data_IF_746116828238
#
_entry.id   IF_746116828238
#
_cell.length_a   1.000
_cell.length_b   1.000
_cell.length_c   1.000
_cell.angle_alpha   90.00
_cell.angle_beta   90.00
_cell.angle_gamma   90.00
#
_symmetry.space_group_name_H-M   'P 1'
#
loop_
_entity.id
_entity.type
_entity.pdbx_description
1 polymer ?
#
# COMPACT_ATOMS: atom_id res chain seq x y z
N UNK A 1 12.85 0.33 23.72
CA UNK A 1 11.51 0.27 22.82
C UNK A 1 12.06 1.42 21.26
N UNK A 2 12.65 2.27 21.12
CA UNK A 2 13.41 2.86 20.16
C UNK A 2 14.22 2.82 19.20
N UNK A 3 15.51 2.02 19.85
CA UNK A 3 16.63 0.78 19.70
C UNK A 3 16.20 -0.44 19.13
N UNK A 4 15.33 -0.86 19.35
CA UNK A 4 14.55 -2.01 18.55
C UNK A 4 13.64 -2.00 17.56
N UNK A 5 12.83 -0.76 17.84
CA UNK A 5 11.82 -0.42 16.65
C UNK A 5 12.96 -0.12 16.06
N UNK A 6 13.82 0.51 15.54
CA UNK A 6 14.95 1.26 14.78
C UNK A 6 15.52 0.03 14.21
N UNK A 7 15.61 -0.91 14.65
CA UNK A 7 16.36 -2.64 14.18
C UNK A 7 15.34 -3.14 13.26
N UNK A 8 13.76 -2.67 13.50
CA UNK A 8 12.37 -3.38 12.58
C UNK A 8 12.81 -2.45 11.16
N UNK A 9 13.00 -1.54 11.27
CA UNK A 9 12.65 -0.10 9.85
C UNK A 9 13.88 -0.42 9.03
N UNK A 10 15.27 -1.50 9.34
CA UNK A 10 16.01 -1.54 8.70
C UNK A 10 16.24 -3.02 8.27
N UNK A 11 15.09 -4.20 8.35
CA UNK A 11 14.84 -5.12 8.39
C UNK A 11 13.97 -4.95 7.02
N UNK A 12 12.39 -4.32 7.31
CA UNK A 12 11.70 -4.32 6.22
C UNK A 12 12.49 -4.18 4.47
N UNK A 13 13.36 -3.62 4.14
CA UNK A 13 13.99 -2.95 3.15
C UNK A 13 14.58 -4.51 2.60
N UNK A 14 15.04 -5.27 3.76
CA UNK A 14 16.22 -6.41 3.45
C UNK A 14 15.51 -7.69 2.91
N UNK A 15 14.34 -7.68 3.97
CA UNK A 15 12.77 -8.82 3.26
C UNK A 15 12.37 -8.97 1.87
N UNK A 16 12.49 -7.39 1.61
CA UNK A 16 12.00 -7.25 0.11
C UNK A 16 13.25 -7.61 -0.49
N UNK A 17 14.42 -7.53 -0.89
CA UNK A 17 15.39 -7.97 -1.43
C UNK A 17 15.87 -9.39 -1.32
N UNK A 18 15.40 -9.88 -0.14
CA UNK A 18 15.58 -11.28 -0.19
C UNK A 18 14.52 -12.17 -0.48
N UNK A 19 13.19 -11.79 -0.56
CA UNK A 19 11.82 -12.26 -1.47
C UNK A 19 11.83 -12.33 -2.52
N UNK A 20 13.07 -11.42 -2.97
CA UNK A 20 13.20 -11.11 -5.07
C UNK A 20 13.97 -11.66 -5.11
N UNK A 21 15.28 -12.80 -4.41
CA UNK A 21 16.47 -13.03 -4.87
C UNK A 21 16.50 -14.64 -5.18
N UNK A 22 17.01 -15.31 -5.96
CA UNK A 22 17.49 -16.43 -6.08
C UNK A 22 18.21 -17.58 -5.11
N UNK A 23 18.02 -17.76 -4.02
CA UNK A 23 18.77 -18.79 -2.66
C UNK A 23 20.06 -17.87 -2.31
N UNK A 24 20.41 -16.75 -2.01
CA UNK A 24 21.57 -15.72 -1.58
C UNK A 24 22.29 -16.52 -0.51
N UNK A 25 23.65 -17.29 -1.00
CA UNK A 25 24.88 -17.53 -0.01
C UNK A 25 25.21 -16.53 1.03
N UNK A 26 24.74 -15.05 0.35
CA UNK A 26 25.41 -13.59 1.04
C UNK A 26 24.64 -13.08 2.04
N UNK A 27 23.51 -13.72 2.83
CA UNK A 27 22.79 -13.17 3.91
C UNK A 27 23.60 -13.28 5.20
N UNK A 28 24.33 -12.29 5.74
CA UNK A 28 25.64 -12.16 6.45
C UNK A 28 25.03 -12.82 7.99
N UNK A 29 26.01 -13.27 8.29
CA UNK A 29 25.50 -14.26 9.63
C UNK A 29 25.17 -13.35 10.90
N UNK A 30 25.72 -12.55 10.73
CA UNK A 30 25.29 -10.95 11.74
C UNK A 30 24.14 -10.96 11.77
N UNK A 31 23.42 -11.21 10.51
CA UNK A 31 21.63 -10.79 10.63
C UNK A 31 20.76 -12.13 11.25
N UNK A 32 21.59 -13.38 11.25
CA UNK A 32 20.99 -14.54 11.24
C UNK A 32 21.26 -14.73 12.95
N UNK A 33 22.52 -14.18 13.65
CA UNK A 33 23.32 -13.88 14.92
C UNK A 33 22.07 -13.33 15.61
N UNK A 34 21.60 -12.21 15.15
CA UNK A 34 20.74 -11.14 15.76
C UNK A 34 18.89 -11.49 16.25
N UNK A 35 18.82 -12.53 15.21
CA UNK A 35 17.43 -12.98 15.34
C UNK A 35 16.51 -12.45 14.97
N UNK A 36 17.48 -11.39 13.67
CA UNK A 36 16.50 -10.46 12.82
C UNK A 36 15.34 -10.91 11.47
N UNK A 37 16.40 -12.14 11.07
CA UNK A 37 16.53 -13.06 10.19
C UNK A 37 16.13 -14.42 10.55
N UNK A 38 15.49 -15.47 10.07
CA UNK A 38 15.92 -17.24 10.13
C UNK A 38 15.46 -17.52 9.01
N UNK A 39 16.67 -18.25 9.05
CA UNK A 39 16.87 -19.49 7.95
C UNK A 39 15.95 -20.46 8.15
N UNK A 40 14.74 -21.26 7.42
CA UNK A 40 14.34 -22.28 7.80
C UNK A 40 14.72 -22.90 6.09
N UNK A 41 15.15 -24.13 6.24
CA UNK A 41 15.20 -25.04 5.20
C UNK A 41 13.78 -25.67 5.33
N UNK A 42 13.06 -25.63 4.14
CA UNK A 42 12.26 -26.48 3.95
C UNK A 42 12.20 -27.17 2.32
N UNK A 43 12.08 -28.70 2.88
CA UNK A 43 12.53 -29.04 1.54
C UNK A 43 13.70 -29.31 0.60
N UNK A 44 14.76 -29.32 1.38
CA UNK A 44 16.19 -28.81 1.03
C UNK A 44 16.58 -27.69 0.48
N UNK A 45 15.43 -26.89 0.33
CA UNK A 45 15.60 -25.23 0.03
C UNK A 45 15.43 -24.42 1.19
N UNK A 46 16.62 -23.51 1.02
CA UNK A 46 16.82 -22.32 2.03
C UNK A 46 15.86 -21.41 1.98
N UNK A 47 14.67 -20.90 3.30
CA UNK A 47 14.11 -19.99 2.59
C UNK A 47 14.31 -18.82 4.16
N UNK A 48 14.26 -17.81 3.49
CA UNK A 48 14.51 -16.70 4.52
C UNK A 48 13.29 -16.37 5.16
N UNK A 49 13.00 -16.36 6.39
CA UNK A 49 11.46 -16.24 6.64
C UNK A 49 11.64 -14.61 7.42
N UNK A 50 11.42 -13.64 6.67
CA UNK A 50 10.97 -12.43 7.02
C UNK A 50 10.27 -11.95 8.22
N UNK A 51 10.01 -11.20 8.72
CA UNK A 51 8.43 -10.72 9.59
C UNK A 51 8.01 -9.92 8.60
N UNK A 52 6.60 -10.79 7.85
CA UNK A 52 5.73 -10.04 6.82
C UNK A 52 5.33 -9.16 8.05
N UNK A 53 4.06 -8.47 7.09
CA UNK A 53 3.77 -7.02 7.99
C UNK A 53 3.01 -7.37 8.88
N UNK A 54 2.36 -8.61 9.03
CA UNK A 54 1.35 -9.02 10.79
C UNK A 54 2.23 -9.82 11.37
N UNK A 55 3.18 -10.07 11.10
CA UNK A 55 4.97 -10.28 12.02
C UNK A 55 5.28 -9.06 12.65
N UNK A 56 5.37 -8.32 11.89
CA UNK A 56 5.54 -6.74 12.55
C UNK A 56 4.40 -6.14 13.94
N UNK A 57 3.28 -6.06 13.13
CA UNK A 57 2.69 -6.05 14.38
C UNK A 57 2.49 -7.02 15.88
N UNK A 58 2.50 -8.12 15.41
CA UNK A 58 3.07 -9.00 16.50
C UNK A 58 4.07 -8.70 17.46
N UNK A 59 5.07 -8.81 16.23
CA UNK A 59 6.44 -8.17 17.37
C UNK A 59 6.64 -6.69 18.12
N UNK A 60 5.95 -6.04 17.34
CA UNK A 60 5.55 -4.65 18.24
C UNK A 60 4.83 -4.91 19.30
N UNK A 61 3.61 -5.41 19.30
CA UNK A 61 3.38 -5.57 20.74
C UNK A 61 3.87 -6.62 20.83
N UNK A 62 4.58 -7.48 20.60
CA UNK A 62 5.50 -8.33 22.28
C UNK A 62 6.92 -7.62 22.50
N UNK A 63 7.54 -6.51 21.98
CA UNK A 63 8.38 -5.37 22.54
C UNK A 63 7.30 -4.13 23.10
N UNK A 64 6.21 -4.22 23.20
CA UNK A 64 5.13 -2.98 24.33
C UNK A 64 5.14 -4.24 25.18
N UNK A 65 4.65 -5.36 24.96
CA UNK A 65 4.55 -6.23 26.44
C UNK A 65 5.71 -6.11 27.51
N UNK A 66 6.54 -6.16 26.57
CA UNK A 66 8.29 -6.89 27.63
C UNK A 66 8.51 -5.41 28.28
N UNK A 67 8.16 -3.90 27.47
CA UNK A 67 8.63 -2.71 28.05
C UNK A 67 7.32 -2.69 29.64
N UNK A 68 6.53 -3.27 29.46
CA UNK A 68 5.64 -3.04 30.45
C UNK A 68 6.04 -4.42 31.37
N UNK A 69 7.19 -5.21 31.31
CA UNK A 69 7.20 -6.51 31.89
C UNK A 69 6.32 -7.39 32.26
N UNK A 70 5.64 -7.33 31.19
CA UNK A 70 4.13 -8.14 30.79
C UNK A 70 5.28 -9.77 30.12
N UNK A 71 4.58 -11.18 30.47
CA UNK A 71 5.45 -11.87 29.27
C UNK A 71 4.67 -12.34 28.38
N UNK A 72 5.56 -12.23 27.20
CA UNK A 72 4.63 -12.53 25.78
C UNK A 72 3.86 -13.88 26.05
N UNK A 73 3.00 -13.82 25.81
CA UNK A 73 1.38 -14.82 25.53
C UNK A 73 1.18 -14.76 24.21
N UNK A 74 1.44 -15.72 23.26
CA UNK A 74 1.11 -15.98 21.78
C UNK A 74 -0.58 -15.99 21.82
N UNK A 75 -1.20 -15.48 22.35
CA UNK A 75 -2.63 -15.09 22.90
C UNK A 75 -3.43 -15.33 21.24
N UNK A 76 -4.97 -15.67 21.12
CA UNK A 76 -5.25 -15.83 20.39
C UNK A 76 -5.84 -14.55 18.96
N UNK A 77 -5.80 -13.27 20.00
CA UNK A 77 -5.67 -12.37 19.15
C UNK A 77 -4.09 -12.21 17.99
N UNK A 78 -3.31 -12.32 18.85
CA UNK A 78 -2.01 -11.98 17.98
C UNK A 78 -1.59 -13.14 17.00
N UNK A 79 -2.06 -14.32 17.60
CA UNK A 79 -2.13 -15.83 16.42
C UNK A 79 -2.86 -15.46 15.24
N UNK A 80 -4.08 -14.40 15.22
CA UNK A 80 -5.02 -14.49 13.67
C UNK A 80 -4.24 -13.11 13.63
N UNK A 81 -3.80 -12.14 13.86
CA UNK A 81 -2.82 -10.86 13.46
C UNK A 81 -1.62 -11.47 12.78
N UNK A 82 -1.03 -12.47 13.63
CA UNK A 82 0.37 -13.30 12.55
C UNK A 82 0.02 -13.82 11.81
N UNK A 83 -1.29 -14.90 11.51
CA UNK A 83 -1.86 -15.67 10.52
C UNK A 83 -2.55 -14.92 9.42
N UNK A 84 -3.18 -13.40 9.28
CA UNK A 84 -3.49 -12.46 8.33
C UNK A 84 -2.48 -11.68 7.68
N UNK A 85 -1.59 -11.03 8.70
CA UNK A 85 -0.37 -10.59 7.79
C UNK A 85 0.84 -11.62 7.16
N UNK A 86 0.71 -13.51 7.51
CA UNK A 86 1.39 -13.99 6.71
C UNK A 86 0.92 -14.45 5.14
N UNK A 87 -0.89 -13.87 5.63
CA UNK A 87 -1.84 -14.48 4.39
C UNK A 87 -1.36 -13.34 3.63
N UNK A 88 -1.59 -12.42 4.43
CA UNK A 88 -1.50 -10.90 3.48
C UNK A 88 -0.05 -10.19 2.47
N UNK A 89 0.93 -10.38 3.65
CA UNK A 89 2.07 -10.26 3.61
C UNK A 89 3.13 -10.98 2.86
N UNK A 90 2.69 -12.52 2.70
CA UNK A 90 3.73 -13.55 2.20
C UNK A 90 2.98 -13.16 0.88
N UNK A 91 3.74 -12.68 -0.02
CA UNK A 91 3.43 -12.80 -1.31
C UNK A 91 3.70 -13.71 -1.98
N UNK A 92 2.58 -13.83 -2.86
CA UNK A 92 3.03 -15.00 -4.17
C UNK A 92 3.40 -16.26 -4.33
N UNK A 93 3.82 -17.24 -3.06
CA UNK A 93 4.22 -18.32 -3.55
C UNK A 93 4.46 -19.16 -2.05
N UNK A 94 4.00 -18.43 -0.95
CA UNK A 94 4.49 -19.28 0.25
C UNK A 94 2.74 -19.19 1.39
N UNK A 95 2.65 -17.64 1.34
CA UNK A 95 1.09 -17.74 1.34
C UNK A 95 0.05 -18.39 1.27
N UNK A 96 -0.02 -18.68 -0.26
CA UNK A 96 -1.27 -19.21 -0.86
C UNK A 96 -1.43 -20.61 -0.91
N UNK A 97 -0.09 -21.12 -0.57
CA UNK A 97 -0.49 -23.10 -0.11
C UNK A 97 -0.84 -23.41 1.38
N UNK A 98 -0.27 -21.87 2.44
CA UNK A 98 -1.07 -22.39 2.95
C UNK A 98 -2.62 -22.43 3.25
N UNK A 99 -2.83 -21.49 2.79
CA UNK A 99 -4.38 -20.96 2.77
C UNK A 99 -5.13 -22.19 1.95
N UNK A 100 -4.45 -22.40 0.78
CA UNK A 100 -5.07 -23.53 -0.01
C UNK A 100 -5.16 -24.80 0.42
N UNK A 101 -4.18 -25.16 1.54
CA UNK A 101 -4.48 -26.39 2.01
C UNK A 101 -5.05 -26.08 3.38
N UNK A 102 -5.03 -25.08 3.78
CA UNK A 102 -6.42 -25.04 5.07
C UNK A 102 -7.90 -25.52 4.55
N UNK A 103 -8.16 -24.64 3.19
CA UNK A 103 -9.38 -24.82 2.41
C UNK A 103 -9.59 -26.39 1.81
N UNK A 104 -8.55 -26.78 1.38
CA UNK A 104 -8.45 -28.53 0.88
C UNK A 104 -8.79 -29.17 1.88
N UNK A 105 -8.27 -29.30 3.09
CA UNK A 105 -8.67 -29.96 4.18
C UNK A 105 -9.60 -29.91 4.88
N UNK A 106 -10.33 -28.94 5.10
CA UNK A 106 -11.29 -28.47 5.60
C UNK A 106 -12.45 -28.66 4.56
N UNK A 107 -12.39 -28.11 3.34
CA UNK A 107 -13.27 -29.19 2.34
C UNK A 107 -13.44 -31.05 2.39
N UNK A 108 -11.84 -31.77 2.81
CA UNK A 108 -12.09 -32.94 2.69
C UNK A 108 -12.29 -33.67 3.77
N UNK A 109 -13.14 -32.59 4.65
CA UNK A 109 -13.64 -32.94 6.13
C UNK A 109 -15.23 -32.71 6.19
N UNK A 110 -15.53 -32.00 5.37
CA UNK A 110 -16.59 -31.51 5.01
C UNK A 110 -17.84 -32.97 4.59
N UNK A 111 -18.58 -32.56 5.39
CA UNK A 111 -20.19 -33.62 5.24
C UNK A 111 -20.53 -33.62 3.69
N UNK A 112 -21.22 -34.22 2.99
CA UNK A 112 -21.44 -34.20 1.54
C UNK A 112 -22.56 -33.36 1.27
N UNK A 113 -23.19 -32.57 2.72
CA UNK A 113 -24.06 -31.10 2.46
C UNK A 113 -23.37 -29.91 2.42
N UNK A 114 -22.26 -29.74 3.36
CA UNK A 114 -21.25 -28.96 3.45
C UNK A 114 -20.81 -28.72 2.09
N UNK A 115 -20.07 -29.96 1.58
CA UNK A 115 -19.40 -29.83 0.46
C UNK A 115 -20.30 -29.02 -0.54
N UNK A 116 -21.70 -29.35 -0.46
CA UNK A 116 -22.49 -29.20 -2.15
C UNK A 116 -23.17 -27.47 -1.35
N UNK A 117 -22.99 -26.97 0.50
CA UNK A 117 -23.00 -25.64 0.76
C UNK A 117 -21.82 -24.44 -0.15
N UNK A 118 -20.84 -25.23 0.67
CA UNK A 118 -19.69 -24.56 0.10
C UNK A 118 -19.37 -24.50 -1.00
N UNK A 119 -19.63 -25.47 -2.13
CA UNK A 119 -19.81 -25.59 -3.66
C UNK A 119 -20.96 -24.23 -4.32
N UNK A 120 -21.57 -24.17 -3.65
CA UNK A 120 -22.56 -23.23 -3.77
C UNK A 120 -22.51 -21.79 -3.76
N UNK A 121 -21.68 -21.40 -2.26
CA UNK A 121 -21.28 -20.22 -1.83
C UNK A 121 -19.97 -20.15 -3.17
N UNK A 122 -19.12 -20.66 -3.53
CA UNK A 122 -18.10 -20.17 -4.26
C UNK A 122 -18.78 -19.97 -5.68
N UNK A 123 -19.64 -20.52 -5.91
CA UNK A 123 -20.69 -20.24 -7.11
C UNK A 123 -21.49 -18.86 -7.03
N UNK A 124 -21.98 -18.36 -5.82
CA UNK A 124 -22.39 -17.24 -5.56
C UNK A 124 -21.43 -16.00 -5.54
N UNK A 125 -20.20 -15.98 -4.79
CA UNK A 125 -19.27 -15.04 -4.51
C UNK A 125 -18.74 -14.81 -6.26
N UNK A 126 -18.81 -15.86 -6.42
CA UNK A 126 -17.92 -15.43 -8.64
C UNK A 126 -18.85 -14.54 -9.09
N UNK A 127 -19.94 -15.18 -8.92
CA UNK A 127 -21.05 -14.08 -9.52
C UNK A 127 -21.34 -12.34 -8.90
N UNK A 128 -20.90 -12.57 -7.81
CA UNK A 128 -20.85 -11.29 -6.80
C UNK A 128 -19.38 -10.35 -7.68
N UNK A 129 -18.60 -11.18 -8.40
CA UNK A 129 -17.22 -10.66 -8.54
C UNK A 129 -15.70 -10.87 -7.98
N UNK A 130 -15.86 -11.77 -7.13
CA UNK A 130 -14.66 -12.23 -6.40
C UNK A 130 -13.82 -13.06 -6.95
N UNK A 131 -12.73 -13.31 -6.72
CA UNK A 131 -11.99 -14.06 -7.39
C UNK A 131 -12.03 -15.65 -6.72
N UNK A 132 -11.35 -16.53 -6.92
CA UNK A 132 -11.26 -17.88 -6.79
C UNK A 132 -11.01 -18.28 -5.40
N UNK A 133 -10.16 -18.02 -5.05
CA UNK A 133 -9.44 -17.68 -3.63
C UNK A 133 -10.09 -16.98 -2.76
N UNK A 134 -10.47 -15.79 -3.01
CA UNK A 134 -11.44 -15.13 -1.95
C UNK A 134 -12.42 -15.91 -2.11
N UNK A 135 -13.22 -16.20 -2.84
CA UNK A 135 -14.43 -17.10 -3.21
C UNK A 135 -14.98 -18.24 -2.14
N UNK A 136 -13.29 -18.71 -2.19
CA UNK A 136 -12.70 -20.13 -1.37
C UNK A 136 -12.99 -19.52 0.20
N UNK A 137 -12.25 -18.32 0.32
CA UNK A 137 -12.04 -17.95 1.94
C UNK A 137 -13.53 -17.47 2.39
N UNK A 138 -14.56 -17.17 1.63
CA UNK A 138 -15.42 -16.42 2.05
C UNK A 138 -16.86 -17.09 2.57
N UNK A 139 -16.57 -18.69 1.26
CA UNK A 139 -17.66 -19.80 1.45
C UNK A 139 -16.85 -20.61 2.91
N UNK A 140 -15.83 -20.46 2.97
CA UNK A 140 -15.18 -21.20 4.29
C UNK A 140 -15.64 -20.61 5.85
N UNK A 141 -15.38 -18.92 5.47
CA UNK A 141 -16.24 -18.01 6.59
C UNK A 141 -17.76 -18.26 6.70
N UNK A 142 -18.35 -18.58 5.69
CA UNK A 142 -20.20 -18.86 5.90
C UNK A 142 -20.56 -20.32 6.36
N UNK A 143 -19.37 -21.77 5.92
CA UNK A 143 -19.64 -22.81 6.40
C UNK A 143 -19.34 -22.74 8.38
N UNK A 144 -18.49 -22.00 8.68
CA UNK A 144 -17.30 -21.39 10.20
C UNK A 144 -18.57 -20.87 10.72
N UNK A 145 -19.59 -20.16 10.61
CA UNK A 145 -20.89 -19.55 10.98
C UNK A 145 -21.46 -20.91 12.01
N UNK A 146 -21.44 -21.90 12.00
CA UNK A 146 -22.11 -23.10 12.40
C UNK A 146 -21.20 -23.68 13.18
N UNK A 147 -21.34 -24.47 14.34
CA UNK A 147 -20.89 -24.89 15.41
C UNK A 147 -19.92 -25.97 14.79
N UNK A 148 -20.53 -27.06 13.97
CA UNK A 148 -19.61 -28.03 12.94
C UNK A 148 -18.83 -27.51 12.07
N UNK A 149 -19.03 -26.89 11.25
CA UNK A 149 -18.45 -26.05 10.21
C UNK A 149 -17.28 -25.16 10.93
N UNK A 150 -17.19 -24.59 12.11
CA UNK A 150 -15.69 -24.10 13.03
C UNK A 150 -15.22 -25.36 13.62
N UNK A 151 -15.98 -26.62 13.61
CA UNK A 151 -14.59 -27.57 14.09
C UNK A 151 -14.11 -27.97 13.22
N UNK A 152 -14.64 -28.22 11.95
CA UNK A 152 -13.66 -28.26 10.77
C UNK A 152 -12.50 -27.76 10.66
N UNK A 153 -12.93 -26.05 9.88
CA UNK A 153 -12.00 -25.15 9.80
C UNK A 153 -10.93 -25.52 11.34
N UNK A 154 -11.14 -25.30 12.28
CA UNK A 154 -10.61 -25.30 13.20
C UNK A 154 -9.45 -26.47 13.14
N UNK A 155 -9.93 -27.83 12.97
CA UNK A 155 -9.29 -29.02 12.88
C UNK A 155 -8.42 -28.95 11.69
N UNK A 156 -8.93 -28.66 10.53
CA UNK A 156 -7.85 -27.68 8.91
C UNK A 156 -6.88 -27.07 9.72
N UNK A 157 -6.73 -25.89 10.41
CA UNK A 157 -5.99 -25.30 10.96
C UNK A 157 -4.99 -25.76 11.89
N UNK A 158 -5.23 -26.80 12.80
CA UNK A 158 -4.47 -27.18 13.57
C UNK A 158 -3.48 -28.64 12.90
N UNK A 159 -4.17 -29.11 11.61
CA UNK A 159 -2.92 -29.74 11.01
C UNK A 159 -2.44 -29.29 10.07
N UNK A 160 -2.66 -28.42 9.70
CA UNK A 160 -1.51 -27.57 8.73
C UNK A 160 -0.77 -26.88 9.89
N UNK A 161 -0.88 -26.39 11.12
CA UNK A 161 0.06 -26.22 11.48
C UNK A 161 1.07 -27.39 12.46
N UNK A 162 0.20 -28.32 12.69
CA UNK A 162 1.39 -29.40 12.44
C UNK A 162 2.48 -29.76 11.73
N UNK A 163 1.94 -29.80 10.31
CA UNK A 163 2.72 -30.19 8.86
C UNK A 163 3.90 -28.75 9.01
N UNK A 164 3.42 -27.90 9.34
CA UNK A 164 4.35 -26.38 9.03
C UNK A 164 5.63 -26.55 10.73
N UNK A 165 5.17 -27.07 11.36
CA UNK A 165 5.93 -27.04 12.79
C UNK A 165 7.22 -27.68 13.12
N UNK A 166 7.11 -28.91 12.41
CA UNK A 166 8.32 -29.75 12.75
C UNK A 166 9.23 -29.56 11.29
N UNK A 167 9.08 -28.98 10.35
CA UNK A 167 9.93 -27.80 9.48
C UNK A 167 10.69 -26.81 10.09
N UNK A 168 10.13 -26.59 11.32
CA UNK A 168 10.72 -25.35 11.28
C UNK A 168 11.78 -25.53 13.07
N UNK A 169 12.10 -27.21 13.47
CA UNK A 169 12.47 -27.62 14.42
C UNK A 169 13.81 -28.42 14.05
N UNK A 170 13.43 -28.95 12.94
CA UNK A 170 14.63 -29.35 12.24
C UNK A 170 15.81 -28.83 11.26
N UNK A 171 15.76 -27.28 11.56
CA UNK A 171 17.32 -26.58 11.56
C UNK A 171 17.89 -26.85 12.68
N UNK A 172 19.11 -27.74 12.61
CA UNK A 172 19.25 -27.95 13.94
C UNK A 172 20.44 -26.99 14.47
N UNK A 173 20.13 -26.41 15.95
CA UNK A 173 20.72 -25.09 16.53
C UNK A 173 22.00 -25.05 16.13
N UNK A 174 22.06 -24.83 15.21
CA UNK A 174 23.99 -24.59 15.02
C UNK A 174 24.40 -23.63 16.59
N UNK A 175 25.27 -24.99 16.41
CA UNK A 175 25.65 -24.80 17.69
C UNK A 175 26.58 -23.54 18.21
N UNK A 176 26.09 -22.83 18.61
CA UNK A 176 26.45 -21.55 18.86
C UNK A 176 27.76 -21.65 19.37
N UNK A 177 29.13 -21.40 18.33
CA UNK A 177 30.32 -21.79 18.89
C UNK A 177 30.43 -20.29 19.71
N UNK A 178 30.55 -21.16 20.85
CA UNK A 178 30.89 -19.68 21.86
C UNK A 178 31.91 -18.51 21.20
N UNK A 179 31.56 -17.72 20.89
CA UNK A 179 32.62 -16.65 20.22
C UNK A 179 33.53 -16.44 21.29
N UNK A 180 34.49 -17.25 21.29
CA UNK A 180 35.81 -16.48 22.69
C UNK A 180 35.63 -15.33 22.79
N UNK A 181 35.61 -15.35 24.63
CA UNK A 181 35.18 -13.56 24.75
C UNK A 181 36.67 -12.95 24.54
N UNK A 182 36.72 -12.39 23.22
CA UNK A 182 38.10 -11.60 22.96
C UNK A 182 37.82 -10.48 23.65
N UNK A 183 38.58 -10.20 24.64
CA UNK A 183 38.56 -8.87 25.57
C UNK A 183 39.19 -8.01 24.76
N UNK A 184 37.90 -7.45 24.25
CA UNK A 184 38.34 -5.64 22.91
C UNK A 184 38.53 -4.80 23.79
N UNK A 185 40.26 -5.33 24.03
CA UNK A 185 41.44 -4.00 24.34
C UNK A 185 40.90 -3.29 23.06
N UNK A 186 40.21 -2.05 24.10
CA UNK A 186 39.85 -0.69 23.25
C UNK A 186 41.59 0.01 23.50
N UNK A 187 42.07 -0.09 22.23
CA UNK A 187 43.17 0.49 21.61
C UNK A 187 43.04 2.29 23.14
N UNK A 188 43.96 1.98 23.70
CA UNK A 188 44.34 3.56 24.19
C UNK A 188 43.64 4.38 23.62
N UNK A 189 42.97 5.20 23.34
CA UNK A 189 42.55 6.44 22.50
C UNK A 189 43.44 7.23 22.83
N UNK A 190 44.38 7.36 21.86
CA UNK A 190 45.54 8.35 21.51
C UNK A 190 44.82 9.61 21.93
N UNK A 191 45.58 10.54 22.81
CA UNK A 191 44.66 12.19 22.70
C UNK A 191 44.84 12.39 21.47
N UNK A 192 43.61 12.89 20.61
CA UNK A 192 43.57 13.72 19.64
C UNK A 192 44.01 15.02 19.55
N UNK A 193 44.98 15.43 18.38
CA UNK A 193 45.92 16.68 19.19
C UNK A 193 45.29 17.92 18.81
N UNK A 194 44.86 18.71 19.46
CA UNK A 194 44.52 19.93 19.70
C UNK A 194 45.04 20.69 18.37
N UNK A 195 43.71 20.77 17.73
CA UNK A 195 43.84 21.50 16.71
C UNK A 195 43.49 22.91 16.67
N UNK A 196 45.40 23.48 16.51
CA UNK A 196 45.20 24.64 16.39
C UNK A 196 44.78 25.51 15.14
N UNK A 197 43.32 25.90 14.75
CA UNK A 197 42.70 26.47 14.66
C UNK A 197 43.65 28.02 14.18
N UNK A 198 44.22 28.19 12.99
CA UNK A 198 45.29 29.03 12.45
C UNK A 198 44.13 30.58 11.89
N UNK A 199 44.37 31.63 12.42
CA UNK A 199 43.13 32.37 11.63
C UNK A 199 43.11 32.65 10.22
N UNK A 200 42.35 32.28 9.61
CA UNK A 200 42.26 32.52 7.77
C UNK A 200 41.85 33.88 7.55
N UNK A 201 43.30 34.80 7.60
CA UNK A 201 43.00 35.81 6.80
C UNK A 201 43.02 35.66 5.28
N UNK A 202 41.98 36.75 5.50
CA UNK A 202 41.87 36.89 3.68
C UNK A 202 40.62 36.42 3.10
N UNK A 203 39.75 36.74 3.46
CA UNK A 203 38.16 36.52 2.83
C UNK A 203 38.15 37.81 2.12
N UNK A 204 38.61 37.92 0.71
CA UNK A 204 38.50 39.25 -0.08
C UNK A 204 36.94 39.18 -0.49
N UNK A 205 36.72 40.51 -0.13
CA UNK A 205 34.92 40.84 0.18
C UNK A 205 34.92 40.66 -1.51
N UNK A 206 33.76 39.40 -2.16
CA UNK A 206 32.97 39.06 -3.23
C UNK A 206 32.26 40.46 -3.68
N UNK A 207 32.18 41.22 -4.81
CA UNK A 207 31.44 41.89 -5.20
C UNK A 207 30.15 41.23 -5.32
N UNK A 208 29.01 42.42 -4.84
CA UNK A 208 27.12 42.07 -4.40
C UNK A 208 27.02 41.66 -6.48
N UNK A 209 26.23 40.45 -5.92
CA UNK A 209 25.53 39.74 -6.86
C UNK A 209 24.68 40.85 -7.11
N UNK A 210 24.35 40.87 -8.79
CA UNK A 210 23.24 42.34 -8.61
C UNK A 210 22.36 41.19 -8.74
N UNK A 211 21.18 41.02 -8.49
CA UNK A 211 19.75 40.46 -8.48
C UNK A 211 19.25 41.23 -9.99
N UNK A 212 19.23 40.43 -10.20
CA UNK A 212 17.91 41.09 -11.52
C UNK A 212 17.05 41.54 -10.78
N UNK A 213 16.73 42.76 -11.45
CA UNK A 213 15.36 43.28 -10.99
C UNK A 213 13.87 42.84 -11.32
N UNK A 214 13.55 42.34 -10.66
CA UNK A 214 11.86 41.29 -11.14
C UNK A 214 11.32 42.35 -11.40
N UNK A 215 11.04 42.26 -12.55
CA UNK A 215 10.16 43.48 -13.13
C UNK A 215 8.53 43.50 -12.46
N UNK A 216 8.09 44.95 -12.04
CA UNK A 216 6.99 45.11 -11.31
C UNK A 216 5.67 44.17 -11.87
N UNK A 217 4.97 43.89 -11.19
CA UNK A 217 3.89 43.42 -11.70
C UNK A 217 2.98 44.80 -12.45
N UNK A 218 2.70 44.41 -14.14
CA UNK A 218 1.86 45.34 -14.66
C UNK A 218 0.37 45.29 -13.87
N UNK A 219 0.30 46.28 -13.62
CA UNK A 219 -1.59 46.64 -12.97
C UNK A 219 -2.11 46.66 -14.28
N UNK A 220 -2.67 45.78 -14.59
CA UNK A 220 -3.84 45.80 -15.77
C UNK A 220 -5.28 46.80 -15.03
N UNK A 221 -4.78 48.07 -15.67
CA UNK A 221 -5.98 48.87 -15.20
C UNK A 221 -6.95 48.23 -15.55
N UNK A 222 -8.30 48.23 -15.34
CA UNK A 222 -9.89 47.75 -15.38
C UNK A 222 -10.17 48.52 -16.61
N UNK A 223 -10.04 47.75 -17.80
CA UNK A 223 -10.83 48.27 -19.11
C UNK A 223 -12.60 47.95 -18.77
N UNK A 224 -12.68 49.61 -18.84
CA UNK A 224 -14.16 49.98 -18.22
C UNK A 224 -14.71 49.99 -20.15
N UNK A 225 -15.76 48.99 -20.22
CA UNK A 225 -16.20 48.97 -21.25
C UNK A 225 -17.46 49.67 -21.20
N UNK A 226 -17.63 50.77 -21.97
CA UNK A 226 -18.76 51.69 -22.19
C UNK A 226 -20.26 50.78 -21.89
N UNK A 227 -21.03 50.46 -21.20
CA UNK A 227 -22.53 50.07 -20.93
C UNK A 227 -23.19 50.82 -21.97
N UNK A 228 -23.46 50.06 -23.62
CA UNK A 228 -24.67 50.85 -23.65
C UNK A 228 -26.07 51.51 -23.11
N UNK A 229 -25.80 52.41 -23.31
CA UNK A 229 -27.12 52.93 -22.53
C UNK A 229 -28.45 52.27 -23.36
N UNK A 230 -29.19 51.87 -22.53
CA UNK A 230 -30.82 51.28 -23.50
C UNK A 230 -31.48 52.01 -22.71
N UNK A 231 -31.91 53.06 -23.92
CA UNK A 231 -33.09 54.05 -23.65
C UNK A 231 -34.40 53.07 -23.56
N UNK A 232 -34.98 53.05 -22.50
CA UNK A 232 -36.39 52.93 -21.62
C UNK A 232 -37.27 53.10 -23.01
N UNK A 233 -37.44 52.65 -24.08
CA UNK A 233 -38.98 53.37 -25.10
C UNK A 233 -39.66 52.16 -24.31
N UNK A 234 -40.96 52.71 -23.87
CA UNK A 234 -42.41 52.35 -23.86
C UNK A 234 -42.50 51.98 -25.08
N UNK A 235 -43.93 51.29 -24.21
CA UNK A 235 -44.93 50.94 -25.83
C UNK A 235 -44.39 49.56 -26.57
N UNK A 236 -44.78 48.51 -26.18
CA UNK A 236 -45.94 47.90 -27.64
C UNK A 236 -46.62 46.78 -26.82
N UNK A 237 -48.00 46.69 -26.97
CA UNK A 237 -48.90 45.63 -25.93
C UNK A 237 -48.69 43.89 -26.97
N UNK A 238 -48.13 43.73 -27.96
CA UNK A 238 -48.15 42.91 -28.53
C UNK A 238 -47.49 41.86 -27.99
N UNK A 239 -48.12 41.09 -27.94
CA UNK A 239 -47.96 39.32 -27.04
C UNK A 239 -47.10 38.50 -28.57
N UNK A 240 -45.59 38.80 -28.04
CA UNK A 240 -44.48 37.93 -28.77
C UNK A 240 -45.13 36.49 -27.83
N UNK A 241 -45.62 35.30 -28.98
CA UNK A 241 -45.90 33.97 -28.23
C UNK A 241 -44.03 34.19 -28.74
N UNK A 242 -43.28 33.63 -27.11
CA UNK A 242 -41.79 33.33 -27.17
C UNK A 242 -42.21 31.88 -27.21
N UNK A 243 -42.17 31.24 -28.38
CA UNK A 243 -42.07 29.69 -28.56
C UNK A 243 -40.72 29.53 -27.60
N UNK A 244 -41.39 28.97 -26.07
CA UNK A 244 -40.56 28.27 -25.34
C UNK A 244 -39.51 27.06 -26.44
N UNK A 245 -38.52 27.38 -26.65
CA UNK A 245 -37.09 26.43 -27.22
C UNK A 245 -36.82 25.68 -26.08
N UNK A 246 -37.93 25.40 -25.23
CA UNK A 246 -37.74 24.09 -24.59
C UNK A 246 -37.46 22.93 -25.12
N UNK A 247 -37.15 23.06 -26.48
CA UNK A 247 -36.91 21.42 -27.01
C UNK A 247 -36.21 21.25 -25.91
N UNK A 248 -36.17 20.03 -25.30
CA UNK A 248 -35.85 19.27 -24.37
C UNK A 248 -35.30 18.24 -25.38
N UNK A 249 -33.74 18.20 -25.34
CA UNK A 249 -33.04 18.02 -26.20
C UNK A 249 -32.75 16.52 -25.66
N UNK A 250 -33.43 15.30 -26.30
CA UNK A 250 -33.64 14.01 -25.76
C UNK A 250 -31.99 13.61 -25.84
N UNK A 251 -31.22 13.50 -24.78
CA UNK A 251 -30.08 13.05 -24.81
C UNK A 251 -29.55 11.74 -25.45
N UNK A 252 -29.13 11.34 -26.59
CA UNK A 252 -29.43 10.35 -27.52
C UNK A 252 -28.54 9.16 -26.24
N UNK A 253 -29.57 8.19 -26.23
CA UNK A 253 -29.31 6.93 -25.21
C UNK A 253 -27.54 6.11 -25.44
N UNK A 254 -27.43 6.70 -26.74
CA UNK A 254 -25.68 6.15 -26.95
C UNK A 254 -24.88 7.20 -26.18
N UNK A 255 -24.96 7.92 -25.48
CA UNK A 255 -24.05 8.71 -24.56
C UNK A 255 -23.81 8.54 -23.42
N UNK A 256 -24.56 7.60 -22.56
CA UNK A 256 -24.30 6.53 -21.51
C UNK A 256 -23.27 5.33 -22.00
N UNK A 257 -23.17 4.58 -23.11
CA UNK A 257 -23.12 3.75 -23.96
C UNK A 257 -21.34 4.37 -24.69
N UNK A 258 -21.38 5.38 -24.85
CA UNK A 258 -20.19 5.75 -25.13
C UNK A 258 -19.21 6.81 -24.00
N UNK A 259 -20.10 7.00 -22.73
CA UNK A 259 -19.09 7.09 -21.44
C UNK A 259 -18.33 5.19 -20.83
N UNK A 260 -19.34 4.42 -21.14
CA UNK A 260 -19.21 3.42 -20.55
C UNK A 260 -17.79 2.66 -21.26
N UNK A 261 -18.06 2.84 -22.61
CA UNK A 261 -16.91 2.12 -23.36
C UNK A 261 -15.19 3.12 -23.02
N UNK A 262 -15.67 4.63 -23.24
CA UNK A 262 -14.43 5.40 -22.92
C UNK A 262 -13.82 5.04 -21.08
N UNK A 263 -14.39 4.73 -20.13
CA UNK A 263 -14.15 3.66 -18.98
C UNK A 263 -13.67 2.65 -19.07
N UNK A 264 -14.38 1.41 -20.20
CA UNK A 264 -13.66 0.44 -20.09
C UNK A 264 -12.05 0.71 -20.61
N UNK A 265 -12.04 1.37 -21.64
CA UNK A 265 -10.66 2.28 -22.48
C UNK A 265 -9.76 2.38 -21.25
N UNK A 266 -9.73 3.03 -20.17
CA UNK A 266 -9.45 3.32 -19.47
C UNK A 266 -8.53 2.47 -17.91
N UNK A 267 -9.59 1.32 -18.40
CA UNK A 267 -8.75 0.04 -17.40
C UNK A 267 -7.65 -0.39 -17.41
N UNK A 268 -7.45 -0.46 -18.57
CA UNK A 268 -5.76 -0.55 -18.88
C UNK A 268 -4.57 0.47 -18.17
N UNK A 269 -5.40 1.36 -18.20
CA UNK A 269 -4.38 2.42 -17.97
C UNK A 269 -4.16 2.64 -16.34
N UNK A 270 -5.24 2.06 -15.85
CA UNK A 270 -5.23 1.86 -14.24
C UNK A 270 -3.93 0.79 -13.68
N UNK A 271 -4.02 -0.81 -14.74
CA UNK A 271 -2.88 -1.20 -13.99
C UNK A 271 -1.19 -0.67 -15.18
N UNK A 272 -1.21 0.18 -15.84
CA UNK A 272 -0.19 0.55 -16.19
C UNK A 272 0.38 1.59 -14.83
N UNK A 273 -0.31 2.24 -14.53
CA UNK A 273 -0.32 2.97 -13.66
C UNK A 273 0.44 2.64 -12.27
N UNK A 274 -0.89 1.79 -11.40
CA UNK A 274 -0.16 0.48 -10.61
C UNK A 274 1.09 0.27 -10.51
N UNK A 275 1.22 -0.56 -11.72
CA UNK A 275 2.87 -1.03 -11.84
C UNK A 275 3.95 0.07 -12.57
N UNK A 276 3.51 1.22 -12.81
CA UNK A 276 4.64 2.44 -12.65
C UNK A 276 5.09 3.34 -10.94
N UNK A 277 3.78 3.16 -10.16
CA UNK A 277 3.70 3.36 -8.66
C UNK A 277 4.41 2.17 -7.99
N UNK A 278 4.36 1.01 -8.08
CA UNK A 278 5.01 -0.26 -7.57
C UNK A 278 6.11 0.34 -8.02
N UNK A 279 6.78 -0.07 -9.49
CA UNK A 279 8.33 0.38 -9.52
C UNK A 279 9.16 1.32 -8.88
N UNK A 280 8.65 2.50 -9.27
CA UNK A 280 9.07 3.61 -7.96
C UNK A 280 9.48 3.26 -6.87
N UNK A 281 8.65 2.66 -6.39
CA UNK A 281 8.06 3.11 -4.73
C UNK A 281 9.15 1.34 -4.89
N UNK A 282 9.51 0.21 -5.38
CA UNK A 282 10.49 -0.45 -5.01
C UNK A 282 11.87 0.21 -5.19
N UNK A 283 11.70 1.05 -5.72
CA UNK A 283 13.51 1.79 -6.74
C UNK A 283 13.23 2.57 -5.14
N UNK A 284 12.54 3.49 -4.49
CA UNK A 284 12.37 4.26 -3.45
C UNK A 284 13.07 3.80 -1.93
N UNK A 285 12.44 2.67 -1.42
CA UNK A 285 12.38 1.61 -0.82
C UNK A 285 14.11 0.81 -0.71
N UNK A 286 14.64 0.77 -1.68
CA UNK A 286 15.89 0.18 -2.25
C UNK A 286 16.96 1.66 -1.82
N UNK A 287 16.72 2.71 -2.25
CA UNK A 287 17.53 3.92 -1.84
C UNK A 287 17.57 4.01 -0.36
N UNK A 288 16.08 4.12 -0.04
CA UNK A 288 16.01 4.23 1.68
C UNK A 288 16.58 3.70 2.40
N UNK A 289 17.03 2.10 2.28
CA UNK A 289 17.62 1.08 2.59
C UNK A 289 18.59 1.49 2.75
N UNK A 290 19.17 1.20 1.64
CA UNK A 290 21.14 2.11 1.32
C UNK A 290 21.51 3.22 2.45
N UNK A 291 20.91 4.42 2.64
CA UNK A 291 20.62 5.38 3.79
C UNK A 291 20.57 4.83 4.89
N UNK A 292 20.15 3.74 5.42
CA UNK A 292 19.78 3.04 6.77
C UNK A 292 20.92 2.24 6.88
N UNK A 293 21.85 1.58 5.96
CA UNK A 293 22.62 0.69 5.79
C UNK A 293 24.42 1.49 5.72
N UNK A 294 24.36 2.72 5.51
CA UNK A 294 25.27 3.67 5.47
C UNK A 294 25.80 4.96 6.80
N UNK A 295 24.54 5.16 7.47
CA UNK A 295 23.97 6.24 8.06
C UNK A 295 23.56 6.12 9.21
N UNK A 296 24.13 6.09 10.39
CA UNK A 296 24.02 5.93 11.60
C UNK A 296 22.58 7.02 12.25
N UNK A 297 21.71 6.62 13.28
CA UNK A 297 20.66 7.38 14.26
C UNK A 297 19.82 8.56 13.61
N UNK A 298 19.54 9.59 13.95
CA UNK A 298 18.48 10.32 13.34
C UNK A 298 18.61 10.85 12.36
N UNK A 299 19.66 11.18 11.95
CA UNK A 299 20.26 11.84 10.26
C UNK A 299 20.15 10.79 9.38
N UNK A 300 20.18 9.38 9.70
CA UNK A 300 19.77 8.25 8.46
C UNK A 300 18.47 8.43 8.85
N UNK A 301 17.34 8.02 9.43
CA UNK A 301 15.98 7.79 9.32
C UNK A 301 15.87 8.85 8.95
N UNK A 302 16.01 10.42 9.36
CA UNK A 302 15.66 11.27 8.76
C UNK A 302 16.15 11.63 7.04
N UNK A 303 17.02 11.13 6.40
CA UNK A 303 17.64 10.99 5.22
C UNK A 303 16.72 10.07 4.71
N UNK A 304 16.42 8.28 4.87
CA UNK A 304 15.82 7.53 4.43
C UNK A 304 14.44 8.06 3.80
N UNK A 305 13.58 8.78 5.01
CA UNK A 305 12.32 8.99 4.95
C UNK A 305 12.14 9.78 3.87
N UNK A 306 13.18 11.17 3.56
CA UNK A 306 13.26 12.05 2.43
C UNK A 306 13.61 11.44 1.35
N UNK A 307 14.13 9.59 1.07
CA UNK A 307 14.12 9.23 0.04
C UNK A 307 13.06 8.86 -0.68
N UNK A 308 11.76 8.59 0.42
CA UNK A 308 10.52 8.19 0.34
C UNK A 308 9.72 8.83 -0.63
N UNK A 309 10.10 10.12 -0.57
CA UNK A 309 9.23 11.75 -0.91
C UNK A 309 9.39 11.44 -2.33
N UNK A 310 8.10 12.86 -2.66
CA UNK A 310 7.73 13.16 -3.99
C UNK A 310 6.66 12.46 -4.29
N UNK A 311 6.27 12.99 -5.48
CA UNK A 311 4.93 12.50 -6.62
C UNK A 311 5.15 11.31 -6.67
N UNK A 312 4.15 10.01 -7.28
CA UNK A 312 4.59 8.71 -7.74
C UNK A 312 4.45 9.17 -9.13
N UNK A 313 4.61 8.54 -10.32
CA UNK A 313 4.58 8.67 -11.48
C UNK A 313 2.77 8.44 -11.88
N UNK A 314 2.61 9.00 -12.87
CA UNK A 314 1.16 9.07 -13.10
C UNK A 314 1.16 8.34 -14.74
N UNK A 315 0.37 7.40 -14.96
CA UNK A 315 0.33 7.43 -16.29
C UNK A 315 -0.63 8.56 -17.04
N UNK A 316 -0.03 9.10 -18.48
CA UNK A 316 -0.86 10.15 -19.15
C UNK A 316 -2.33 9.52 -19.16
N UNK A 317 -3.36 10.31 -18.47
CA UNK A 317 -4.55 9.51 -18.69
C UNK A 317 -5.37 10.53 -19.57
N UNK A 318 -5.99 10.74 -20.48
CA UNK A 318 -7.07 11.24 -21.24
C UNK A 318 -8.23 11.45 -20.27
N UNK A 319 -8.88 12.58 -20.00
CA UNK A 319 -10.33 12.23 -19.28
C UNK A 319 -11.56 11.93 -19.99
N UNK A 320 -12.06 11.31 -19.80
CA UNK A 320 -13.37 10.49 -21.13
C UNK A 320 -13.97 12.25 -21.61
N UNK A 321 -14.08 12.96 -20.35
CA UNK A 321 -14.86 14.43 -20.99
C UNK A 321 -13.86 14.83 -22.33
N UNK A 322 -12.83 14.71 -22.43
CA UNK A 322 -12.25 15.20 -23.78
C UNK A 322 -12.85 14.98 -25.08
N UNK A 323 -13.13 13.05 -25.00
CA UNK A 323 -13.51 12.55 -25.93
C UNK A 323 -15.11 12.69 -26.01
N UNK A 324 -15.60 13.90 -25.17
CA UNK A 324 -16.98 13.58 -25.01
C UNK A 324 -17.48 15.47 -25.66
N UNK A 325 -19.14 15.57 -26.66
CA UNK A 325 -19.38 17.05 -26.95
C UNK A 325 -19.59 17.34 -25.61
N UNK A 326 -19.65 19.14 -25.14
CA UNK A 326 -20.55 19.76 -24.04
C UNK A 326 -22.04 19.45 -24.11
N UNK A 327 -22.70 19.04 -25.03
CA UNK A 327 -24.20 18.70 -25.32
C UNK A 327 -24.51 17.08 -24.60
N UNK A 328 -23.36 16.09 -24.60
CA UNK A 328 -23.46 14.81 -24.08
C UNK A 328 -22.68 15.01 -22.93
N UNK A 329 -22.39 15.33 -22.22
CA UNK A 329 -21.67 15.82 -20.79
C UNK A 329 -22.92 16.39 -20.26
N UNK A 330 -23.19 17.60 -20.81
CA UNK A 330 -24.78 18.34 -20.06
C UNK A 330 -25.44 17.09 -20.11
N UNK A 331 -25.78 16.35 -20.96
CA UNK A 331 -27.06 15.42 -21.01
C UNK A 331 -26.62 14.22 -19.93
N UNK A 332 -25.82 14.08 -19.53
CA UNK A 332 -25.36 13.05 -18.66
C UNK A 332 -25.57 13.78 -17.26
N UNK A 333 -25.60 14.73 -16.93
CA UNK A 333 -25.82 16.10 -15.68
C UNK A 333 -26.84 15.76 -15.38
N UNK A 334 -27.66 16.39 -16.89
CA UNK A 334 -29.42 16.02 -16.30
C UNK A 334 -29.75 14.88 -15.93
N UNK A 335 -29.46 14.21 -16.75
CA UNK A 335 -29.88 12.35 -16.61
C UNK A 335 -29.93 12.47 -14.77
N UNK A 336 -28.58 12.65 -14.15
CA UNK A 336 -27.71 12.46 -13.03
C UNK A 336 -29.38 13.39 -12.17
N UNK A 337 -29.28 14.66 -12.33
CA UNK A 337 -30.10 15.33 -12.01
C UNK A 337 -31.78 15.04 -11.62
N UNK A 338 -32.60 14.70 -12.48
CA UNK A 338 -33.27 14.54 -13.00
C UNK A 338 -33.52 13.21 -12.61
N UNK A 339 -32.63 11.82 -12.14
CA UNK A 339 -32.39 10.75 -11.11
C UNK A 339 -33.32 10.67 -10.38
N UNK A 340 -34.12 9.52 -9.91
CA UNK A 340 -34.38 9.38 -8.61
C UNK A 340 -33.34 8.95 -7.59
N UNK A 341 -32.52 9.11 -7.43
CA UNK A 341 -31.17 9.10 -6.55
C UNK A 341 -31.49 10.20 -5.24
N UNK A 342 -30.79 9.62 -4.21
CA UNK A 342 -30.78 10.93 -3.24
C UNK A 342 -30.21 11.79 -3.24
N UNK A 343 -30.56 12.82 -2.25
CA UNK A 343 -29.47 13.63 -2.50
C UNK A 343 -28.22 13.49 -2.24
N UNK A 344 -27.18 13.26 -1.65
CA UNK A 344 -26.19 12.80 -1.25
C UNK A 344 -25.50 11.20 -2.24
N UNK A 345 -26.17 11.16 -2.64
CA UNK A 345 -25.79 10.21 -3.68
C UNK A 345 -25.59 11.31 -5.27
N UNK A 346 -26.21 11.83 -5.59
CA UNK A 346 -25.96 12.71 -6.68
C UNK A 346 -24.52 13.73 -6.40
N UNK A 347 -24.55 14.16 -5.35
CA UNK A 347 -23.54 15.26 -5.05
C UNK A 347 -22.32 14.23 -4.40
N UNK A 348 -21.36 13.96 -4.74
CA UNK A 348 -20.24 13.36 -3.88
C UNK A 348 -19.65 14.60 -2.85
N UNK A 349 -19.73 14.19 -1.84
CA UNK A 349 -19.68 15.20 -0.41
C UNK A 349 -17.56 14.76 -0.32
N UNK A 350 -17.06 14.47 -1.15
CA UNK A 350 -15.94 13.40 -0.60
C UNK A 350 -14.68 15.08 -1.26
N UNK A 351 -15.57 16.10 -2.23
CA UNK A 351 -15.18 17.33 -3.09
C UNK A 351 -15.49 18.36 -2.35
N UNK A 352 -16.61 18.89 -1.84
CA UNK A 352 -16.97 19.51 -0.76
C UNK A 352 -16.76 20.05 0.56
#
# INVERSE_FOLDING_TARGET
VFRNNMTLAGADAFQIAIALAPTPKWVPAALVNSGLVRTARISGKIVIVGLSEGGEEVYQDLIQRRARGEEFQFDPVSKEVFALGFIMGGGMGLGGDIVSSIVTRSRDKMSSEFKRQFDADVARFKEEGFNQSESELRALDEIAQTSEGAEIVKEAVEETKAEVTPLAEEVPAEEVIPVPAEEVTLPAVEPIPEITVEPVEGVVPTEPVIVPEVPEPIVQQPISEPVPNITQQANDDSIVNVVREDAVLAVPEDTVQKLTGLIEQAVPIREVQEGLKHEELVRRSGRASAILQTTEGREAFARSKSALRGELPKADFAPPELQMTDLEIKGLFNQIKDSNLQFFQKLNTAEA
#
